data_IF_269556291535
#
_entry.id   IF_269556291535
#
_cell.length_a   1.000
_cell.length_b   1.000
_cell.length_c   1.000
_cell.angle_alpha   90.00
_cell.angle_beta   90.00
_cell.angle_gamma   90.00
#
_symmetry.space_group_name_H-M   'P 1'
#
loop_
_entity.id
_entity.type
_entity.pdbx_description
1 polymer ?
#
# COMPACT_ATOMS: atom_id res chain seq x y z
N UNK A 1 -21.95 -2.71 -0.02
CA UNK A 1 -21.18 -3.94 0.46
C UNK A 1 -21.17 -5.30 -0.23
N UNK A 2 -21.93 -5.77 -0.62
CA UNK A 2 -22.20 -6.86 -1.03
C UNK A 2 -21.53 -6.93 -2.53
N UNK A 3 -21.23 -5.75 -3.12
CA UNK A 3 -21.38 -5.48 -4.14
C UNK A 3 -19.41 -5.34 -4.45
N UNK A 4 -19.00 -4.96 -3.35
CA UNK A 4 -17.25 -4.59 -3.18
C UNK A 4 -17.18 -6.17 -2.83
N UNK A 5 -17.48 -7.03 -2.10
CA UNK A 5 -17.02 -8.31 -1.36
C UNK A 5 -16.97 -8.98 -3.19
N UNK A 6 -17.98 -9.35 -3.96
CA UNK A 6 -18.26 -9.80 -4.97
C UNK A 6 -17.08 -9.46 -6.18
N UNK A 7 -16.63 -7.86 -6.62
CA UNK A 7 -16.14 -7.31 -7.05
C UNK A 7 -14.52 -7.79 -6.86
N UNK A 8 -14.07 -8.06 -5.48
CA UNK A 8 -12.70 -8.38 -4.85
C UNK A 8 -12.37 -9.75 -5.23
N UNK A 9 -13.68 -10.98 -4.93
CA UNK A 9 -13.66 -12.49 -5.06
C UNK A 9 -13.53 -12.60 -6.88
N UNK A 10 -14.37 -11.50 -7.14
CA UNK A 10 -13.92 -12.11 -9.17
C UNK A 10 -12.77 -11.44 -9.53
N UNK A 11 -12.32 -10.30 -9.16
CA UNK A 11 -11.36 -9.70 -9.90
C UNK A 11 -9.90 -9.54 -9.57
N UNK A 12 -9.84 -10.83 -8.12
CA UNK A 12 -8.43 -10.53 -7.23
C UNK A 12 -8.26 -9.15 -6.83
N UNK A 13 -9.40 -8.16 -6.61
CA UNK A 13 -9.25 -6.43 -5.66
C UNK A 13 -9.11 -7.24 -4.20
N UNK A 14 -8.40 -6.19 -3.46
CA UNK A 14 -8.43 -6.68 -2.07
C UNK A 14 -8.88 -5.26 -1.12
N UNK A 15 -9.24 -5.20 -0.43
CA UNK A 15 -9.72 -4.01 -0.08
C UNK A 15 -9.05 -3.56 1.24
N UNK A 16 -9.01 -2.44 1.64
CA UNK A 16 -8.39 -1.90 2.78
C UNK A 16 -7.98 -3.16 4.12
N UNK A 17 -8.85 -3.86 4.34
CA UNK A 17 -9.57 -4.43 5.15
C UNK A 17 -8.69 -6.17 5.38
N UNK A 18 -8.66 -6.22 3.86
CA UNK A 18 -8.02 -7.80 3.03
C UNK A 18 -6.71 -7.43 3.00
N UNK A 19 -6.32 -6.02 2.86
CA UNK A 19 -4.52 -5.48 2.13
C UNK A 19 -3.98 -6.41 3.97
N UNK A 20 -4.66 -5.32 5.00
CA UNK A 20 -4.11 -5.11 6.23
C UNK A 20 -4.03 -6.83 6.64
N UNK A 21 -5.43 -7.38 6.67
CA UNK A 21 -4.63 -8.97 7.19
C UNK A 21 -3.84 -9.39 5.98
N UNK A 22 -3.61 -9.39 4.71
CA UNK A 22 -2.16 -9.99 4.41
C UNK A 22 -1.04 -9.84 4.48
N UNK A 23 -0.76 -7.94 5.20
CA UNK A 23 0.24 -7.29 5.43
C UNK A 23 0.80 -7.79 6.94
N UNK A 24 -0.27 -7.72 7.41
CA UNK A 24 0.10 -8.22 9.40
C UNK A 24 -0.64 -7.26 9.98
N UNK A 25 -1.46 -6.06 9.33
CA UNK A 25 -2.26 -5.29 10.28
C UNK A 25 -1.85 -3.77 9.74
N UNK A 26 -2.81 -2.46 10.27
CA UNK A 26 -3.09 -1.43 9.66
C UNK A 26 -1.20 -0.26 9.78
N UNK A 27 -0.50 -0.98 10.56
CA UNK A 27 0.71 -0.25 10.36
C UNK A 27 1.30 -1.06 9.64
N UNK A 28 1.53 -1.97 9.32
CA UNK A 28 2.17 -2.45 8.06
C UNK A 28 1.94 -2.52 6.45
N UNK A 29 0.97 -1.75 6.78
CA UNK A 29 -0.26 -1.53 5.79
C UNK A 29 -0.05 0.40 5.51
N UNK A 30 0.22 1.08 6.44
CA UNK A 30 0.90 2.49 6.17
C UNK A 30 2.45 2.35 5.79
N UNK A 31 2.92 1.63 6.29
CA UNK A 31 4.36 1.60 6.05
C UNK A 31 4.55 1.52 4.54
N UNK A 32 4.21 0.22 3.95
CA UNK A 32 4.56 -0.04 2.57
C UNK A 32 3.71 1.09 1.40
N UNK A 33 2.57 1.29 2.29
CA UNK A 33 2.27 2.42 1.36
C UNK A 33 2.91 3.74 1.37
N UNK A 34 3.94 4.05 2.65
CA UNK A 34 4.51 5.24 2.47
C UNK A 34 5.79 5.20 1.58
N UNK A 35 5.84 3.53 1.61
CA UNK A 35 7.55 3.54 1.20
C UNK A 35 7.05 3.09 -0.79
N UNK A 36 5.86 3.35 -0.67
CA UNK A 36 5.69 2.81 -2.38
C UNK A 36 5.90 1.64 -3.09
N UNK A 37 5.79 0.55 -1.84
CA UNK A 37 6.13 -0.80 -2.46
C UNK A 37 4.33 -1.18 -2.77
N UNK A 38 3.74 -0.63 -2.19
CA UNK A 38 2.03 -1.14 -2.58
C UNK A 38 1.14 0.41 -2.75
N UNK A 39 0.57 0.28 -4.18
CA UNK A 39 -0.44 1.35 -3.93
C UNK A 39 -1.55 0.78 -4.91
N UNK A 40 -2.77 1.45 -4.05
CA UNK A 40 -4.46 1.52 -4.82
C UNK A 40 -4.37 1.02 -6.47
N UNK A 41 -5.13 0.07 -6.99
CA UNK A 41 -5.30 0.10 -8.34
C UNK A 41 -6.62 1.36 -8.60
N UNK A 42 -7.55 1.28 -7.03
CA UNK A 42 -8.84 1.84 -7.68
C UNK A 42 -8.62 2.76 -6.26
N UNK A 43 -8.94 4.06 -6.17
CA UNK A 43 -8.61 4.83 -5.36
C UNK A 43 -9.63 6.39 -5.49
N UNK A 44 -10.88 6.06 -4.90
CA UNK A 44 -11.98 7.14 -4.94
C UNK A 44 -12.74 7.63 -3.80
N UNK A 45 -13.41 8.34 -3.56
CA UNK A 45 -13.84 9.16 -2.38
C UNK A 45 -14.18 8.12 -1.39
N UNK A 46 -14.96 7.10 -1.45
CA UNK A 46 -15.34 5.85 -0.42
C UNK A 46 -15.07 4.68 -0.70
N UNK A 47 -14.01 4.66 -2.04
CA UNK A 47 -13.77 3.15 -1.99
C UNK A 47 -12.13 3.31 -2.36
N UNK A 48 -11.31 2.72 -1.85
CA UNK A 48 -9.98 2.10 -2.10
C UNK A 48 -10.08 0.80 -2.25
N UNK A 49 -9.20 0.21 -3.63
CA UNK A 49 -9.38 -1.44 -3.67
C UNK A 49 -7.39 -1.22 -3.76
N UNK A 50 -6.54 -2.89 -3.64
CA UNK A 50 -5.96 -2.88 -4.21
C UNK A 50 -5.98 -4.02 -4.74
N UNK A 51 -4.59 -4.40 -5.66
CA UNK A 51 -4.66 -5.89 -6.38
C UNK A 51 -4.13 -6.76 -5.31
N UNK A 52 -5.20 -7.96 -5.42
CA UNK A 52 -4.59 -9.08 -4.26
C UNK A 52 -3.06 -9.20 -4.82
N UNK A 53 -2.92 -9.96 -5.59
CA UNK A 53 -1.25 -10.03 -6.27
C UNK A 53 -0.69 -9.24 -5.85
N UNK A 54 -0.81 -8.17 -6.02
CA UNK A 54 0.01 -6.95 -5.88
C UNK A 54 0.47 -7.07 -4.01
N UNK A 55 -0.87 -7.42 -3.28
CA UNK A 55 -0.75 -7.45 -1.49
C UNK A 55 0.40 -8.35 -1.71
N UNK A 56 0.04 -9.59 -2.27
CA UNK A 56 0.96 -10.89 -2.16
C UNK A 56 2.57 -10.39 -2.48
N UNK A 57 2.69 -9.81 -3.30
CA UNK A 57 4.29 -9.92 -3.62
C UNK A 57 4.67 -8.81 -2.98
N UNK A 58 3.82 -7.78 -2.48
CA UNK A 58 4.69 -6.79 -1.28
C UNK A 58 4.98 -7.65 0.11
N UNK A 59 3.93 -8.44 0.45
CA UNK A 59 4.21 -9.40 1.74
C UNK A 59 5.40 -9.86 1.37
N UNK A 60 6.30 -10.88 -0.11
CA UNK A 60 6.91 -11.39 -0.24
C UNK A 60 8.46 -10.45 0.04
N UNK A 61 7.95 -9.04 -0.41
CA UNK A 61 8.83 -8.21 -0.81
C UNK A 61 9.15 -7.69 0.43
N UNK A 62 8.38 -7.83 1.74
CA UNK A 62 8.72 -7.25 2.90
C UNK A 62 9.69 -8.44 4.12
N UNK A 63 9.12 -9.88 3.25
CA UNK A 63 9.79 -11.01 4.07
C UNK A 63 11.09 -11.30 3.27
N UNK A 64 11.34 -10.89 2.19
CA UNK A 64 12.25 -10.77 1.75
C UNK A 64 13.73 -9.70 1.90
N UNK A 65 12.99 -8.72 1.97
CA UNK A 65 14.09 -7.04 2.21
C UNK A 65 14.20 -7.18 3.68
N UNK A 66 13.43 -7.23 4.61
CA UNK A 66 13.45 -6.88 5.71
C UNK A 66 12.42 -5.85 6.52
N UNK A 67 12.15 -5.73 7.18
CA UNK A 67 11.58 -4.46 8.12
C UNK A 67 12.20 -3.60 8.01
N UNK A 68 13.80 -3.57 8.43
CA UNK A 68 14.37 -2.34 8.58
C UNK A 68 14.45 -1.60 6.86
N UNK A 69 14.53 -2.22 5.79
CA UNK A 69 14.34 -2.00 4.27
C UNK A 69 13.51 -1.58 3.98
N UNK A 70 12.39 -1.73 4.60
CA UNK A 70 11.05 -1.39 4.41
C UNK A 70 10.82 0.27 4.98
N UNK A 71 11.60 0.42 6.04
CA UNK A 71 11.09 1.50 6.84
C UNK A 71 12.14 2.68 6.18
N UNK A 72 13.47 2.51 5.69
CA UNK A 72 14.45 3.25 4.63
C UNK A 72 13.95 3.63 3.70
N UNK A 73 13.01 3.09 3.29
CA UNK A 73 12.36 3.35 2.05
C UNK A 73 11.05 3.95 2.09
N UNK A 74 10.56 3.96 3.45
CA UNK A 74 9.28 5.08 3.73
C UNK A 74 9.88 5.89 3.98
N UNK A 75 10.82 6.13 4.78
CA UNK A 75 11.73 7.77 5.31
C UNK A 75 12.42 7.97 3.95
N UNK A 76 12.93 7.63 3.19
CA UNK A 76 13.46 8.41 1.76
C UNK A 76 12.39 8.64 0.91
N UNK A 77 11.40 7.60 0.72
CA UNK A 77 10.18 8.47 -0.29
C UNK A 77 9.50 10.02 0.75
N UNK A 78 9.31 10.10 2.11
CA UNK A 78 8.93 10.79 2.77
C UNK A 78 9.75 12.14 2.55
N UNK A 79 11.20 12.07 2.79
CA UNK A 79 11.77 12.94 2.41
C UNK A 79 12.27 13.41 0.72
N UNK A 80 11.87 13.04 0.06
CA UNK A 80 11.84 12.87 -1.56
C UNK A 80 10.35 13.85 -1.83
N UNK A 81 9.18 13.60 -1.14
CA UNK A 81 8.41 14.75 -1.65
C UNK A 81 7.84 15.29 -0.81
N UNK A 82 9.05 16.04 0.76
CA UNK A 82 9.48 16.85 1.44
C UNK A 82 10.08 17.51 0.76
N UNK A 83 11.33 17.52 0.26
CA UNK A 83 11.77 18.47 -0.96
C UNK A 83 11.16 18.70 -2.04
N UNK A 84 10.63 18.03 -2.80
CA UNK A 84 9.81 17.89 -4.24
C UNK A 84 8.71 19.71 -3.84
N UNK A 85 8.38 19.30 -2.66
CA UNK A 85 6.92 20.32 -1.69
C UNK A 85 7.78 21.40 -1.41
N UNK A 86 8.94 21.68 -0.95
CA UNK A 86 10.04 22.64 -0.59
C UNK A 86 10.41 23.41 -1.84
N UNK A 87 10.32 23.01 -2.70
CA UNK A 87 10.92 23.66 -4.43
C UNK A 87 9.46 24.30 -4.97
N UNK A 88 8.67 23.68 -4.99
CA UNK A 88 7.42 23.86 -5.50
C UNK A 88 7.13 25.75 -4.53
N UNK A 89 7.48 25.41 -3.81
CA UNK A 89 6.92 26.81 -2.57
C UNK A 89 7.91 27.96 -2.76
N UNK A 90 9.39 27.56 -3.29
CA UNK A 90 10.86 28.41 -3.45
C UNK A 90 10.15 29.14 -4.78
#
# INVERSE_FOLDING_TARGET
MKYSILIAERRGAATIEDAERILGGEGMLRLVRQAGWLKPRVQGNRLTLFDYDDCLACWKRVCGEGEAALRAAAQENARSISESLGRSLA
#
